data_IF_707992905956
#
_entry.id   IF_707992905956
#
_cell.length_a   1.000
_cell.length_b   1.000
_cell.length_c   1.000
_cell.angle_alpha   90.00
_cell.angle_beta   90.00
_cell.angle_gamma   90.00
#
_symmetry.space_group_name_H-M   'P 1'
#
loop_
_entity.id
_entity.type
_entity.pdbx_description
1 polymer ?
#
# COMPACT_ATOMS: atom_id res chain seq x y z
N UNK A 1 -17.25 0.09 -27.60
CA UNK A 1 -17.15 1.24 -26.37
C UNK A 1 -16.26 2.35 -26.71
N UNK A 2 -17.01 3.30 -27.06
CA UNK A 2 -16.35 4.71 -26.98
C UNK A 2 -15.37 5.42 -26.60
N UNK A 3 -16.30 5.10 -25.26
CA UNK A 3 -15.23 5.87 -24.54
C UNK A 3 -14.32 5.24 -23.79
N UNK A 4 -14.03 3.92 -23.69
CA UNK A 4 -13.39 2.76 -23.47
C UNK A 4 -12.06 3.24 -24.43
N UNK A 5 -12.40 2.94 -25.75
CA UNK A 5 -11.47 3.16 -27.16
C UNK A 5 -10.27 4.71 -26.94
N UNK A 6 -11.63 5.61 -26.50
CA UNK A 6 -11.07 6.78 -26.85
C UNK A 6 -9.96 7.43 -25.29
N UNK A 7 -10.38 6.69 -24.24
CA UNK A 7 -10.06 7.26 -22.67
C UNK A 7 -9.23 6.15 -22.21
N UNK A 8 -9.29 5.12 -22.55
CA UNK A 8 -8.51 4.16 -21.70
C UNK A 8 -7.49 2.92 -22.71
N UNK A 9 -6.28 2.83 -22.08
CA UNK A 9 -5.38 1.73 -22.73
C UNK A 9 -5.25 0.96 -21.89
N UNK A 10 -5.35 -0.41 -22.70
CA UNK A 10 -5.52 -1.95 -22.49
C UNK A 10 -3.66 -1.98 -22.81
N UNK A 11 -3.23 -2.45 -21.45
CA UNK A 11 -1.72 -3.64 -21.95
C UNK A 11 -2.16 -5.02 -21.55
N UNK A 12 -1.97 -5.85 -22.49
CA UNK A 12 -1.86 -7.42 -22.48
C UNK A 12 -0.72 -7.53 -21.33
N UNK A 13 -1.48 -7.79 -20.15
CA UNK A 13 -0.42 -8.30 -19.08
C UNK A 13 0.02 -10.01 -19.47
N UNK A 14 0.95 -10.19 -18.70
CA UNK A 14 1.62 -11.79 -19.08
C UNK A 14 1.59 -12.36 -17.43
N UNK A 15 -0.14 -13.19 -17.51
CA UNK A 15 0.09 -14.10 -16.35
C UNK A 15 0.72 -15.08 -16.54
N UNK A 16 1.37 -15.54 -16.07
CA UNK A 16 1.50 -17.28 -15.60
C UNK A 16 0.91 -18.06 -14.92
N UNK A 17 0.13 -19.03 -15.46
CA UNK A 17 -0.89 -19.61 -14.43
C UNK A 17 0.10 -20.30 -13.56
N UNK A 18 -0.77 -21.49 -12.70
CA UNK A 18 -0.27 -21.88 -11.75
C UNK A 18 0.52 -23.40 -12.55
N UNK A 19 -0.02 -23.82 -13.63
CA UNK A 19 1.12 -24.62 -14.20
C UNK A 19 2.47 -24.28 -15.01
N UNK A 20 2.70 -23.04 -15.29
CA UNK A 20 3.75 -22.42 -15.92
C UNK A 20 3.36 -21.64 -17.35
N UNK A 21 1.47 -21.89 -17.90
CA UNK A 21 1.46 -21.57 -19.11
C UNK A 21 1.09 -20.14 -18.86
N UNK A 22 1.66 -19.13 -20.43
CA UNK A 22 1.70 -17.74 -20.48
C UNK A 22 0.38 -17.53 -20.79
N UNK A 23 -0.51 -16.66 -20.11
CA UNK A 23 -1.73 -16.33 -20.53
C UNK A 23 -1.58 -14.69 -20.48
N UNK A 24 -2.20 -14.20 -21.44
CA UNK A 24 -2.34 -12.70 -21.74
C UNK A 24 -4.06 -12.27 -21.10
N UNK A 25 -3.59 -11.37 -20.48
CA UNK A 25 -5.09 -10.94 -19.81
C UNK A 25 -4.58 -9.57 -20.07
N UNK A 26 -5.77 -8.94 -20.99
CA UNK A 26 -6.02 -7.37 -21.37
C UNK A 26 -6.52 -6.27 -19.86
N UNK A 27 -5.43 -5.62 -19.33
CA UNK A 27 -5.88 -4.74 -18.23
C UNK A 27 -5.54 -3.43 -18.17
N UNK A 28 -6.98 -2.84 -18.13
CA UNK A 28 -6.42 -1.45 -17.97
C UNK A 28 -5.31 -0.64 -16.98
N UNK A 29 -4.34 -0.09 -17.76
CA UNK A 29 -3.29 0.36 -16.86
C UNK A 29 -3.17 2.01 -16.91
N UNK A 30 -3.76 2.52 -18.36
CA UNK A 30 -3.10 3.85 -18.27
C UNK A 30 -4.83 4.46 -19.13
N UNK A 31 -4.61 5.68 -18.50
CA UNK A 31 -5.65 7.07 -19.58
C UNK A 31 -4.97 7.32 -20.71
N UNK A 32 -5.66 7.43 -21.85
CA UNK A 32 -5.02 8.47 -22.78
C UNK A 32 -5.79 9.27 -22.95
N UNK A 33 -5.14 10.22 -24.34
CA UNK A 33 -6.00 12.10 -24.13
C UNK A 33 -6.09 12.47 -23.18
N UNK A 34 -5.30 12.43 -22.11
CA UNK A 34 -5.60 13.17 -20.69
C UNK A 34 -5.99 14.24 -20.60
N UNK A 35 -5.66 15.28 -21.91
CA UNK A 35 -5.96 16.57 -21.65
C UNK A 35 -7.67 16.88 -22.23
N UNK A 36 -8.03 16.31 -23.09
CA UNK A 36 -9.47 15.67 -23.78
C UNK A 36 -10.36 15.30 -22.72
N UNK A 37 -9.55 14.50 -21.52
CA UNK A 37 -10.78 13.86 -20.66
C UNK A 37 -10.44 14.76 -19.67
N UNK A 38 -9.59 15.65 -19.43
CA UNK A 38 -9.42 16.61 -18.28
C UNK A 38 -10.76 18.03 -18.62
N UNK A 39 -10.84 18.20 -19.66
CA UNK A 39 -11.16 19.23 -20.03
C UNK A 39 -12.69 18.74 -20.22
N UNK A 40 -13.31 17.16 -21.01
CA UNK A 40 -14.47 16.89 -20.71
C UNK A 40 -15.16 16.62 -19.18
N UNK A 41 -14.36 16.04 -18.62
CA UNK A 41 -14.19 16.95 -16.88
C UNK A 41 -15.03 18.00 -16.03
N UNK A 42 -13.97 18.93 -17.00
CA UNK A 42 -13.79 19.94 -16.11
C UNK A 42 -15.18 20.81 -16.64
N UNK A 43 -16.19 20.16 -17.71
CA UNK A 43 -17.59 20.74 -17.95
C UNK A 43 -18.41 20.32 -16.54
N UNK A 44 -18.37 19.35 -15.82
CA UNK A 44 -19.03 18.82 -14.70
C UNK A 44 -18.40 18.62 -13.45
N UNK A 45 -17.08 19.07 -13.39
CA UNK A 45 -16.38 18.98 -12.15
C UNK A 45 -15.21 20.03 -11.89
N UNK A 46 -15.55 20.29 -10.53
CA UNK A 46 -14.88 21.62 -10.72
C UNK A 46 -13.75 20.72 -9.61
N UNK A 47 -12.17 20.45 -10.31
CA UNK A 47 -10.87 19.86 -9.44
C UNK A 47 -10.30 21.18 -9.08
N UNK A 48 -10.34 21.04 -7.75
CA UNK A 48 -9.52 22.42 -7.02
C UNK A 48 -8.70 21.84 -6.34
N UNK A 49 -6.98 21.63 -6.66
CA UNK A 49 -6.11 21.04 -5.99
C UNK A 49 -5.72 22.09 -4.72
N UNK A 50 -4.55 21.94 -4.18
CA UNK A 50 -4.06 22.66 -3.15
C UNK A 50 -3.71 23.94 -3.45
N UNK A 51 -3.32 24.02 -4.67
CA UNK A 51 -2.77 25.33 -5.13
C UNK A 51 -4.37 26.27 -5.21
N UNK A 52 -5.09 25.69 -5.27
CA UNK A 52 -6.39 26.53 -6.05
C UNK A 52 -7.02 27.12 -4.15
N UNK A 53 -6.46 26.64 -3.29
CA UNK A 53 -7.04 26.89 -1.98
C UNK A 53 -5.65 27.57 -0.82
N UNK A 54 -5.10 28.28 -0.87
CA UNK A 54 -4.11 28.93 0.35
C UNK A 54 -4.37 28.85 1.99
N UNK A 55 -5.60 28.95 1.78
CA UNK A 55 -6.41 29.09 3.17
C UNK A 55 -6.49 27.03 4.13
N UNK A 56 -6.61 26.56 3.18
CA UNK A 56 -6.61 24.85 3.84
C UNK A 56 -5.32 24.87 4.34
N UNK A 57 -5.36 25.05 5.61
CA UNK A 57 -4.32 24.61 6.39
C UNK A 57 -3.79 23.33 6.83
N UNK A 58 -3.14 22.69 5.98
CA UNK A 58 -2.85 21.07 6.39
C UNK A 58 -1.52 21.13 7.29
N UNK A 59 -1.41 19.67 8.55
CA UNK A 59 -0.11 19.73 8.50
C UNK A 59 1.06 19.71 7.93
N UNK A 60 2.47 19.57 7.98
CA UNK A 60 3.09 18.76 7.21
C UNK A 60 3.50 17.67 7.65
N UNK A 61 3.40 16.99 5.88
CA UNK A 61 3.32 15.38 6.01
C UNK A 61 5.22 15.12 5.89
N UNK A 62 5.59 14.36 7.27
CA UNK A 62 7.22 13.72 6.85
C UNK A 62 7.02 12.05 7.40
N UNK A 63 7.47 12.00 5.90
CA UNK A 63 7.27 10.42 6.10
C UNK A 63 8.71 9.88 6.28
N UNK A 64 8.45 8.87 7.29
CA UNK A 64 9.58 8.08 8.16
C UNK A 64 9.65 6.62 7.44
N UNK A 65 10.84 6.06 6.84
CA UNK A 65 11.32 4.32 6.39
C UNK A 65 11.89 4.38 7.74
N UNK A 66 11.03 3.40 8.49
CA UNK A 66 11.62 2.22 9.28
C UNK A 66 12.48 0.62 8.57
N UNK A 67 13.84 1.07 8.15
CA UNK A 67 13.85 -0.45 7.86
C UNK A 67 14.51 -1.31 8.80
N UNK A 68 13.80 -2.58 9.48
CA UNK A 68 14.37 -2.99 10.50
C UNK A 68 14.74 -4.39 10.08
N UNK A 69 15.80 -5.15 10.98
CA UNK A 69 16.72 -6.24 10.89
C UNK A 69 15.93 -7.35 11.69
N UNK A 70 15.82 -8.35 10.52
CA UNK A 70 15.13 -9.34 11.22
C UNK A 70 16.30 -10.07 12.18
N UNK A 71 15.43 -10.66 13.07
CA UNK A 71 16.42 -11.51 13.76
C UNK A 71 16.10 -12.70 13.81
N UNK A 72 16.78 -13.82 14.39
CA UNK A 72 17.26 -15.01 13.99
C UNK A 72 15.75 -16.04 13.81
N UNK A 73 14.68 -15.64 14.65
CA UNK A 73 13.62 -16.27 14.48
C UNK A 73 12.80 -16.10 13.13
N UNK A 74 13.10 -14.61 13.00
CA UNK A 74 12.10 -14.14 11.93
C UNK A 74 13.11 -14.51 9.98
N UNK A 75 14.27 -14.90 10.40
CA UNK A 75 15.22 -15.50 9.09
C UNK A 75 14.77 -16.73 9.37
N UNK A 76 15.15 -17.51 10.59
CA UNK A 76 14.57 -18.92 10.08
C UNK A 76 13.04 -19.31 9.06
N UNK A 77 11.90 -18.30 10.00
CA UNK A 77 10.75 -18.67 9.28
C UNK A 77 10.65 -17.78 8.20
N UNK A 78 11.24 -17.30 7.37
CA UNK A 78 11.54 -16.89 6.19
C UNK A 78 11.93 -18.02 5.35
N UNK A 79 13.03 -18.77 5.56
CA UNK A 79 13.75 -19.75 5.32
C UNK A 79 12.55 -20.88 5.02
N UNK A 80 12.27 -21.22 6.21
CA UNK A 80 11.17 -22.50 5.91
C UNK A 80 9.95 -22.06 4.91
N UNK A 81 9.46 -21.00 5.15
CA UNK A 81 8.75 -20.67 3.98
C UNK A 81 9.21 -20.73 2.54
N UNK A 82 10.67 -20.66 2.27
CA UNK A 82 10.66 -20.09 0.73
C UNK A 82 11.39 -21.75 0.24
N UNK A 83 11.52 -22.84 1.04
CA UNK A 83 11.70 -24.29 1.51
C UNK A 83 10.65 -24.75 0.94
N UNK A 84 9.55 -24.58 1.49
CA UNK A 84 7.94 -25.64 1.34
C UNK A 84 7.31 -24.56 0.32
N UNK A 85 7.67 -23.63 -0.66
CA UNK A 85 7.29 -22.91 -1.67
C UNK A 85 7.19 -23.87 -2.65
N UNK A 86 6.18 -24.70 -2.74
CA UNK A 86 5.56 -25.12 -4.03
C UNK A 86 5.05 -24.27 -5.81
N UNK A 87 5.20 -23.57 -6.42
CA UNK A 87 5.30 -22.88 -7.28
C UNK A 87 3.67 -23.72 -8.42
N UNK A 88 3.60 -25.09 -8.42
CA UNK A 88 3.04 -25.59 -9.28
C UNK A 88 1.75 -25.58 -8.53
N UNK A 89 1.47 -25.41 -7.44
CA UNK A 89 -0.07 -25.80 -6.86
C UNK A 89 -0.59 -24.09 -7.29
N UNK A 90 -1.72 -24.40 -7.22
CA UNK A 90 -2.87 -23.47 -7.43
C UNK A 90 -2.87 -22.24 -6.30
N UNK A 91 -2.36 -21.15 -6.54
CA UNK A 91 -2.74 -19.89 -5.79
C UNK A 91 -1.61 -20.01 -4.64
N UNK A 92 -0.41 -21.29 -4.83
CA UNK A 92 0.91 -20.93 -4.12
C UNK A 92 1.77 -19.75 -3.37
N UNK A 93 1.67 -18.74 -4.63
CA UNK A 93 2.21 -17.83 -5.08
C UNK A 93 1.27 -16.45 -4.03
N UNK A 94 0.30 -16.49 -4.03
CA UNK A 94 -0.59 -15.69 -2.84
C UNK A 94 -0.12 -15.87 -1.85
N UNK A 95 -0.53 -17.24 -1.04
CA UNK A 95 -0.72 -18.08 -0.17
C UNK A 95 1.16 -17.79 0.31
N UNK A 96 2.03 -17.96 -0.21
CA UNK A 96 3.62 -17.33 0.34
C UNK A 96 3.57 -15.69 -0.07
N UNK A 97 3.02 -15.03 -1.08
CA UNK A 97 3.25 -13.93 -0.51
C UNK A 97 2.21 -12.87 0.64
N UNK A 98 1.26 -13.61 1.18
CA UNK A 98 0.22 -13.33 2.43
C UNK A 98 1.21 -13.96 3.59
N UNK A 99 1.55 -15.36 3.41
CA UNK A 99 2.65 -15.44 4.52
C UNK A 99 3.99 -15.04 4.56
N UNK A 100 4.41 -14.18 3.68
CA UNK A 100 5.69 -13.62 3.79
C UNK A 100 5.78 -12.22 4.49
N UNK A 101 4.40 -11.74 3.73
CA UNK A 101 4.14 -10.25 4.78
C UNK A 101 3.54 -10.43 6.39
N UNK A 102 2.72 -11.46 6.94
CA UNK A 102 2.22 -12.08 7.90
C UNK A 102 3.85 -12.20 9.05
N UNK A 103 4.60 -12.70 8.35
CA UNK A 103 6.35 -13.23 8.83
C UNK A 103 7.26 -11.85 9.62
N UNK A 104 7.00 -11.16 8.08
CA UNK A 104 7.52 -9.46 8.04
C UNK A 104 6.79 -8.81 9.49
N UNK A 105 5.14 -8.83 10.18
CA UNK A 105 4.83 -8.26 10.77
C UNK A 105 5.22 -9.06 12.06
N UNK A 106 5.28 -10.85 12.76
CA UNK A 106 5.83 -11.55 13.83
C UNK A 106 6.23 -12.66 13.05
N UNK A 107 7.30 -13.15 13.59
CA UNK A 107 7.79 -14.78 13.00
C UNK A 107 6.49 -15.62 13.68
N UNK A 108 5.65 -15.58 14.82
CA UNK A 108 4.99 -16.23 15.37
C UNK A 108 3.33 -16.58 14.68
N UNK A 109 3.32 -15.76 13.01
CA UNK A 109 2.15 -15.71 12.79
C UNK A 109 2.67 -16.69 11.42
N UNK A 110 4.10 -17.00 11.28
CA UNK A 110 4.19 -18.10 9.97
C UNK A 110 3.30 -19.34 10.26
N UNK A 111 3.33 -19.86 9.49
CA UNK A 111 2.16 -21.48 9.13
C UNK A 111 2.96 -22.39 9.69
N UNK A 112 4.57 -22.50 9.33
CA UNK A 112 5.65 -23.42 9.95
C UNK A 112 6.29 -22.83 11.49
N UNK A 113 5.90 -22.10 12.30
CA UNK A 113 5.87 -21.97 13.31
C UNK A 113 5.74 -23.07 14.44
N UNK A 114 6.39 -23.74 14.99
CA UNK A 114 5.80 -24.87 15.68
C UNK A 114 6.71 -24.98 16.97
N UNK A 115 7.34 -23.88 17.64
CA UNK A 115 7.22 -23.64 19.25
C UNK A 115 6.61 -23.15 19.94
N UNK A 116 6.71 -23.29 21.36
CA UNK A 116 5.51 -22.69 22.23
C UNK A 116 4.64 -21.28 22.02
N UNK A 117 3.65 -21.31 22.58
CA UNK A 117 2.91 -19.97 22.01
C UNK A 117 3.28 -19.35 23.20
N UNK A 118 3.80 -18.06 22.89
CA UNK A 118 4.51 -16.66 23.07
C UNK A 118 3.45 -15.98 24.50
N UNK A 119 4.04 -15.72 25.64
CA UNK A 119 3.14 -14.47 26.00
C UNK A 119 3.05 -12.97 24.96
N UNK A 120 1.92 -12.53 25.54
CA UNK A 120 2.09 -11.46 24.81
C UNK A 120 3.38 -10.19 24.62
N UNK A 121 4.25 -10.23 25.94
CA UNK A 121 5.18 -9.68 26.16
C UNK A 121 6.15 -10.72 25.00
N UNK A 122 6.59 -11.58 25.05
CA UNK A 122 7.26 -12.59 24.01
C UNK A 122 6.97 -12.06 22.58
N UNK A 123 5.59 -12.23 22.39
CA UNK A 123 5.10 -11.77 21.03
C UNK A 123 5.66 -10.52 20.56
N UNK A 124 5.72 -9.68 21.32
CA UNK A 124 6.05 -8.32 20.77
C UNK A 124 7.32 -8.33 21.05
N UNK A 125 7.75 -8.73 21.56
CA UNK A 125 9.54 -8.29 22.01
C UNK A 125 10.17 -9.05 20.88
N UNK A 126 10.14 -10.66 20.80
CA UNK A 126 10.24 -10.96 19.92
C UNK A 126 10.40 -10.78 18.74
N UNK A 127 9.31 -9.72 17.89
CA UNK A 127 9.04 -9.34 16.59
C UNK A 127 9.26 -7.96 16.33
N UNK A 128 10.48 -7.89 15.50
CA UNK A 128 11.31 -7.32 15.65
C UNK A 128 10.02 -5.83 15.06
N UNK A 129 9.63 -5.71 14.21
CA UNK A 129 9.00 -4.82 13.73
C UNK A 129 8.03 -4.42 14.51
N UNK A 130 6.95 -5.44 15.85
CA UNK A 130 6.10 -5.01 16.99
C UNK A 130 6.53 -4.23 17.82
N UNK A 131 7.96 -4.83 17.87
CA UNK A 131 9.50 -4.38 19.05
C UNK A 131 9.52 -2.81 18.95
N UNK A 132 9.82 -2.79 17.30
CA UNK A 132 10.51 -0.88 16.83
C UNK A 132 9.08 -0.21 17.37
N UNK A 133 7.95 -0.74 16.67
CA UNK A 133 6.76 0.42 16.55
C UNK A 133 6.38 0.62 18.02
N UNK A 134 6.48 -0.27 19.16
CA UNK A 134 5.91 0.26 20.79
C UNK A 134 7.28 0.97 20.94
N UNK A 135 8.56 1.16 20.80
CA UNK A 135 9.20 1.71 21.40
C UNK A 135 9.11 3.59 20.88
N UNK A 136 8.63 3.42 19.65
CA UNK A 136 8.23 4.56 18.95
C UNK A 136 7.37 5.33 19.76
N UNK A 137 6.24 4.41 19.82
CA UNK A 137 5.00 4.70 20.56
C UNK A 137 5.39 5.15 22.01
N UNK A 138 6.28 4.56 22.80
CA UNK A 138 6.93 5.27 24.09
C UNK A 138 7.38 5.95 24.35
N UNK A 139 8.30 6.52 22.98
CA UNK A 139 9.12 7.01 23.12
C UNK A 139 8.42 8.49 22.88
N UNK A 140 7.45 8.56 21.54
CA UNK A 140 6.68 9.93 21.52
C UNK A 140 5.53 10.02 22.52
N UNK A 141 5.20 8.83 23.60
CA UNK A 141 4.32 8.94 24.95
C UNK A 141 4.88 10.13 25.57
N UNK A 142 6.33 9.45 25.96
CA UNK A 142 7.17 10.85 26.53
C UNK A 142 7.21 12.36 26.51
N UNK A 143 7.67 12.24 24.91
CA UNK A 143 8.25 13.73 24.43
C UNK A 143 6.96 14.38 24.25
N UNK A 144 5.78 13.73 23.35
CA UNK A 144 4.43 14.70 23.57
C UNK A 144 3.40 13.55 24.01
N UNK A 145 2.73 13.97 25.16
CA UNK A 145 1.99 13.04 26.06
C UNK A 145 0.31 13.00 25.72
N UNK A 146 -0.09 14.76 24.77
CA UNK A 146 -0.91 14.43 24.65
C UNK A 146 -1.49 14.01 23.09
N UNK A 147 -0.12 13.59 22.51
CA UNK A 147 -0.28 13.25 21.43
C UNK A 147 -1.48 11.87 20.83
N UNK A 148 -2.19 11.90 20.13
CA UNK A 148 -2.72 10.94 19.39
C UNK A 148 -1.51 10.21 18.31
N UNK A 149 -2.27 8.47 18.55
CA UNK A 149 -1.25 7.82 17.74
C UNK A 149 -2.06 6.83 17.40
N UNK A 150 -2.24 6.14 15.49
CA UNK A 150 -2.44 5.48 14.70
C UNK A 150 -1.70 4.17 14.64
N UNK A 151 -2.03 3.02 14.94
CA UNK A 151 -1.56 1.76 14.87
C UNK A 151 -2.43 1.26 13.27
N UNK A 152 -1.72 1.37 12.17
CA UNK A 152 -2.72 0.79 10.90
C UNK A 152 -2.06 -0.89 10.45
N UNK A 153 -2.71 -1.39 10.36
CA UNK A 153 -2.77 -3.22 9.95
C UNK A 153 -3.95 -3.18 9.23
N UNK A 154 -3.93 -3.67 7.55
CA UNK A 154 -4.92 -4.87 7.17
C UNK A 154 -4.78 -6.66 7.19
N UNK A 155 -3.29 -6.65 8.19
CA UNK A 155 -2.81 -7.91 8.20
C UNK A 155 -2.79 -8.15 9.61
N UNK A 156 -3.47 -9.32 10.12
CA UNK A 156 -3.08 -9.67 11.48
C UNK A 156 -3.86 -8.99 12.49
N UNK A 157 -5.19 -8.52 11.92
CA UNK A 157 -5.92 -8.02 12.78
C UNK A 157 -6.59 -8.89 14.25
N UNK A 158 -6.70 -9.98 14.16
CA UNK A 158 -6.83 -10.91 15.40
C UNK A 158 -6.08 -10.55 16.51
N UNK A 159 -4.58 -10.32 16.44
CA UNK A 159 -3.62 -9.62 17.10
C UNK A 159 -3.30 -8.42 17.50
N UNK A 160 -4.72 -7.58 17.35
CA UNK A 160 -5.02 -6.27 17.55
C UNK A 160 -5.02 -6.21 19.46
N UNK A 161 -5.54 -7.30 20.21
CA UNK A 161 -5.88 -7.48 21.54
C UNK A 161 -4.73 -7.52 21.92
N UNK A 162 -3.51 -8.21 21.73
CA UNK A 162 -1.97 -8.43 22.31
C UNK A 162 -1.67 -7.17 22.23
N UNK A 163 -1.58 -6.58 21.02
CA UNK A 163 -1.30 -5.03 21.40
C UNK A 163 -1.66 -3.78 21.65
N UNK A 164 -2.91 -3.97 22.07
CA UNK A 164 -3.57 -3.34 22.95
C UNK A 164 -3.04 -3.58 24.54
N UNK A 165 -3.40 -5.20 24.88
CA UNK A 165 -2.34 -5.21 25.88
C UNK A 165 -1.04 -5.03 26.38
N UNK A 166 0.02 -5.37 25.84
CA UNK A 166 1.03 -4.91 25.27
C UNK A 166 1.59 -2.95 26.02
N UNK A 167 0.36 -2.42 24.93
CA UNK A 167 0.18 -1.10 25.73
C UNK A 167 0.23 -0.43 26.64
N UNK A 168 -0.91 -1.22 27.65
CA UNK A 168 -1.11 -1.26 28.84
C UNK A 168 -0.20 -1.38 29.76
N UNK A 169 0.33 -2.72 29.96
CA UNK A 169 1.12 -3.42 30.65
C UNK A 169 2.81 -3.44 30.28
N UNK A 170 3.37 -2.82 29.38
CA UNK A 170 4.44 -2.39 28.83
C UNK A 170 4.34 -0.82 28.96
N UNK A 171 3.98 -0.23 28.50
CA UNK A 171 4.04 1.28 27.67
C UNK A 171 3.86 2.30 28.83
N UNK A 172 2.20 1.24 29.80
CA UNK A 172 2.04 1.93 30.42
C UNK A 172 0.36 2.88 30.08
N UNK A 173 -0.06 3.07 29.35
CA UNK A 173 -1.29 3.50 29.04
C UNK A 173 -2.53 2.81 29.91
N UNK A 174 -3.36 3.55 30.21
CA UNK A 174 -4.60 2.98 30.53
C UNK A 174 -5.25 2.08 29.29
N UNK A 175 -6.66 1.00 30.25
CA UNK A 175 -7.09 0.48 28.86
C UNK A 175 -8.06 1.25 27.97
N UNK A 176 -8.57 2.52 28.71
CA UNK A 176 -9.63 3.22 28.33
C UNK A 176 -8.77 4.00 27.20
N UNK A 177 -7.63 4.25 27.26
CA UNK A 177 -6.76 5.58 26.24
C UNK A 177 -6.21 4.76 24.90
N UNK A 178 -6.95 3.32 25.03
CA UNK A 178 -6.81 2.90 23.54
C UNK A 178 -7.84 2.17 23.08
N UNK A 179 -8.47 2.74 21.75
CA UNK A 179 -9.20 1.84 20.87
C UNK A 179 -8.92 0.96 19.51
N UNK A 180 -9.78 0.13 19.69
CA UNK A 180 -9.25 -0.63 18.48
C UNK A 180 -10.73 -0.70 17.50
N UNK A 181 -10.30 -0.62 16.26
CA UNK A 181 -11.31 -0.26 15.00
C UNK A 181 -11.26 -1.20 14.14
N UNK A 182 -12.02 -2.49 13.83
CA UNK A 182 -12.26 -3.51 13.10
C UNK A 182 -13.39 -3.26 12.23
N UNK A 183 -13.26 -4.38 10.84
CA UNK A 183 -14.44 -4.47 10.48
C UNK A 183 -15.75 -4.86 11.46
N UNK A 184 -15.45 -5.78 12.34
CA UNK A 184 -16.52 -6.18 13.64
C UNK A 184 -17.04 -5.32 14.47
N UNK A 185 -16.47 -4.18 14.25
CA UNK A 185 -16.54 -2.96 15.40
C UNK A 185 -17.91 -1.83 14.88
N UNK A 186 -19.19 -1.78 15.74
CA UNK A 186 -19.59 -1.18 14.63
C UNK A 186 -20.16 0.05 14.60
N UNK A 187 -21.32 1.03 14.01
CA UNK A 187 -20.81 2.50 13.53
C UNK A 187 -20.79 3.06 14.43
N UNK A 188 -21.54 2.75 16.03
CA UNK A 188 -22.04 3.61 17.05
C UNK A 188 -20.62 3.31 17.67
N UNK A 189 -19.30 2.65 18.20
CA UNK A 189 -18.67 2.50 18.75
C UNK A 189 -17.67 3.27 17.85
N UNK A 190 -17.58 2.91 16.72
CA UNK A 190 -16.70 3.75 15.74
C UNK A 190 -16.60 5.70 16.15
N UNK A 191 -18.11 5.67 16.37
CA UNK A 191 -18.12 6.91 16.40
C UNK A 191 -17.81 7.47 17.64
N UNK A 192 -18.12 6.61 19.09
CA UNK A 192 -17.24 7.06 20.49
C UNK A 192 -15.59 6.65 19.98
N UNK A 193 -15.46 5.92 19.86
CA UNK A 193 -13.78 6.21 19.55
C UNK A 193 -13.32 7.28 18.45
N UNK A 194 -14.10 7.63 17.94
CA UNK A 194 -13.80 8.63 16.72
C UNK A 194 -13.65 9.85 18.22
N UNK A 195 -14.47 10.28 18.52
CA UNK A 195 -15.06 11.74 19.26
C UNK A 195 -13.87 11.61 20.43
N UNK A 196 -13.39 10.35 21.25
CA UNK A 196 -12.76 10.34 22.12
C UNK A 196 -11.44 10.63 21.85
N UNK A 197 -10.89 9.84 20.85
CA UNK A 197 -9.62 9.95 20.17
C UNK A 197 -9.27 11.21 19.70
N UNK A 198 -9.65 12.39 18.95
CA UNK A 198 -10.32 13.76 18.42
C UNK A 198 -10.34 14.65 19.99
N UNK A 199 -10.54 14.15 20.69
CA UNK A 199 -11.09 15.21 22.26
C UNK A 199 -9.20 14.58 23.04
N UNK A 200 -8.37 13.93 22.61
CA UNK A 200 -7.92 13.51 23.75
C UNK A 200 -7.67 12.11 24.70
N UNK A 201 -9.12 11.73 24.74
CA UNK A 201 -9.39 10.92 25.85
C UNK A 201 -9.15 9.94 25.48
N UNK A 202 -9.02 9.04 24.38
CA UNK A 202 -8.08 7.93 23.71
C UNK A 202 -6.34 8.53 22.87
N UNK A 203 -5.70 7.75 23.18
CA UNK A 203 -4.60 8.13 23.04
C UNK A 203 -3.60 7.16 21.80
N UNK A 204 -4.09 6.13 21.69
CA UNK A 204 -3.88 5.37 20.25
C UNK A 204 -4.88 4.74 19.87
N UNK A 205 -5.22 4.41 18.41
CA UNK A 205 -6.16 3.83 17.68
C UNK A 205 -5.48 2.68 16.97
N UNK A 206 -5.43 1.83 17.62
CA UNK A 206 -5.49 0.33 16.50
C UNK A 206 -6.42 -0.49 15.03
N UNK A 207 -6.36 0.33 14.56
CA UNK A 207 -7.33 0.29 13.26
C UNK A 207 -6.55 -0.46 11.80
N UNK A 208 -7.91 -1.25 11.26
CA UNK A 208 -7.77 -2.01 10.29
C UNK A 208 -8.37 -1.32 8.66
N UNK A 209 -8.35 -1.85 7.99
CA UNK A 209 -8.94 -1.53 6.77
C UNK A 209 -10.62 -0.10 7.29
N UNK A 210 -10.90 -0.65 8.39
CA UNK A 210 -12.19 -0.15 8.66
C UNK A 210 -12.01 1.52 8.91
N UNK A 211 -10.77 2.10 9.33
CA UNK A 211 -10.25 3.54 9.61
C UNK A 211 -10.26 4.04 8.22
N UNK A 212 -10.09 3.47 6.69
CA UNK A 212 -10.14 4.12 5.54
C UNK A 212 -11.69 4.75 5.07
N UNK A 213 -12.55 4.39 5.99
CA UNK A 213 -13.94 4.77 5.87
C UNK A 213 -14.23 5.42 6.46
N UNK A 214 -14.81 6.90 6.20
CA UNK A 214 -15.45 7.91 6.50
C UNK A 214 -15.10 8.54 7.82
N UNK A 215 -14.09 8.00 8.48
CA UNK A 215 -13.51 8.21 10.03
C UNK A 215 -12.51 9.67 9.95
N UNK A 216 -12.96 10.24 10.85
CA UNK A 216 -11.99 11.70 10.97
C UNK A 216 -11.72 11.52 12.32
N UNK A 217 -10.45 11.46 12.09
CA UNK A 217 -8.84 10.80 13.27
C UNK A 217 -8.12 11.84 13.27
N UNK A 218 -8.07 13.23 12.87
CA UNK A 218 -7.00 14.00 12.70
C UNK A 218 -6.63 15.20 13.94
N UNK A 219 -8.04 15.41 14.42
CA UNK A 219 -7.19 16.29 15.54
C UNK A 219 -6.25 16.60 16.70
N UNK A 220 -6.01 15.41 16.82
CA UNK A 220 -4.80 15.55 17.66
C UNK A 220 -3.54 14.46 17.21
N UNK A 221 -4.07 13.72 15.79
CA UNK A 221 -2.42 13.02 15.78
C UNK A 221 -1.22 13.35 15.41
N UNK A 222 -0.73 13.30 16.17
CA UNK A 222 0.72 13.34 15.34
C UNK A 222 1.75 12.33 14.58
N UNK A 223 1.38 11.16 14.73
CA UNK A 223 1.84 9.93 13.75
C UNK A 223 0.98 8.57 13.74
N UNK A 224 1.44 7.99 12.43
CA UNK A 224 0.45 7.00 11.85
C UNK A 224 1.51 6.01 11.26
N UNK A 225 1.24 4.54 12.43
CA UNK A 225 2.33 3.36 12.13
C UNK A 225 1.95 2.39 10.71
N UNK A 226 2.32 2.44 10.09
CA UNK A 226 1.65 1.38 8.99
C UNK A 226 2.77 0.02 9.10
N UNK A 227 1.83 -1.02 9.77
CA UNK A 227 2.41 -1.88 10.20
C UNK A 227 2.45 -3.17 8.60
N UNK A 228 1.50 -2.97 8.18
CA UNK A 228 1.34 -3.41 6.84
C UNK A 228 0.99 -2.08 5.68
N UNK A 229 1.25 -2.21 4.06
CA UNK A 229 0.98 -1.75 3.32
C UNK A 229 0.39 -2.27 2.27
N UNK A 230 -1.01 -1.30 1.78
CA UNK A 230 -1.92 -1.57 1.04
C UNK A 230 -0.94 -1.88 -0.14
N UNK A 231 -2.02 -2.61 -1.03
CA UNK A 231 -1.57 -2.74 -2.80
C UNK A 231 -1.80 -1.69 -3.66
N UNK A 232 -2.21 -0.63 -3.02
CA UNK A 232 -2.44 0.53 -4.18
C UNK A 232 -2.60 1.66 -3.13
N UNK A 233 -1.56 2.51 -4.11
CA UNK A 233 -1.65 4.03 -2.99
C UNK A 233 -3.02 4.71 -3.01
N UNK A 234 -3.88 4.53 -3.80
CA UNK A 234 -5.58 5.45 -3.43
C UNK A 234 -5.78 4.86 -2.05
N UNK A 235 -5.75 3.54 -1.50
CA UNK A 235 -5.48 3.06 0.04
C UNK A 235 -4.68 3.64 0.84
N UNK A 236 -3.41 3.40 0.69
CA UNK A 236 -2.48 4.52 1.23
C UNK A 236 -2.78 5.92 1.59
N UNK A 237 -3.14 6.68 0.44
CA UNK A 237 -3.29 8.18 0.64
C UNK A 237 -4.99 8.11 1.53
N UNK A 238 -5.80 7.24 2.24
CA UNK A 238 -7.08 7.34 2.76
C UNK A 238 -6.66 7.22 4.18
N UNK A 239 -5.38 6.44 4.27
CA UNK A 239 -5.17 5.86 5.92
C UNK A 239 -4.42 7.32 6.16
N UNK A 240 -3.97 7.98 5.30
CA UNK A 240 -2.70 9.06 5.79
C UNK A 240 -3.53 10.09 6.04
N UNK A 241 -4.75 10.08 5.05
CA UNK A 241 -5.73 11.23 5.38
C UNK A 241 -6.59 11.10 6.48
N UNK A 242 -6.48 10.31 7.51
CA UNK A 242 -7.04 10.04 8.36
C UNK A 242 -6.26 10.97 9.52
N UNK A 243 -5.04 11.23 8.93
CA UNK A 243 -4.36 12.21 10.38
C UNK A 243 -3.71 13.24 9.63
N UNK A 244 -3.47 13.05 8.37
CA UNK A 244 -2.88 14.18 7.39
C UNK A 244 -3.95 15.29 7.01
N UNK A 245 -4.77 15.76 7.52
CA UNK A 245 -5.83 16.42 7.20
C UNK A 245 -6.13 17.96 7.49
N UNK A 246 -6.92 19.11 7.46
CA UNK A 246 -7.78 20.09 7.39
C UNK A 246 -7.90 20.21 9.07
N UNK A 247 -7.92 20.42 10.20
CA UNK A 247 -8.23 20.27 11.41
C UNK A 247 -7.48 19.84 12.38
N UNK A 248 -6.08 19.50 11.83
CA UNK A 248 -4.97 18.93 13.09
C UNK A 248 -4.39 19.86 13.77
N UNK A 249 -4.65 20.24 14.62
CA UNK A 249 -3.89 20.51 15.46
C UNK A 249 -2.77 20.64 15.38
N UNK A 250 -1.78 19.63 15.29
CA UNK A 250 -0.19 19.80 14.85
C UNK A 250 0.42 19.91 14.02
N UNK A 251 1.67 20.75 14.39
CA UNK A 251 2.17 21.29 12.86
C UNK A 251 2.19 20.26 11.97
N UNK A 252 2.98 18.94 12.34
CA UNK A 252 3.70 17.95 11.37
C UNK A 252 2.73 16.63 12.02
N UNK A 253 2.75 16.14 11.16
CA UNK A 253 2.06 14.19 10.92
C UNK A 253 3.05 13.85 10.61
N UNK A 254 3.79 12.53 11.31
CA UNK A 254 4.70 11.66 10.45
C UNK A 254 3.62 10.22 10.51
N UNK A 255 4.09 10.10 9.51
CA UNK A 255 3.76 8.44 8.61
C UNK A 255 4.61 7.57 8.65
N UNK A 256 5.04 6.78 9.17
CA UNK A 256 5.87 5.95 9.75
C UNK A 256 5.76 4.91 9.17
N UNK A 257 6.65 4.32 8.01
CA UNK A 257 6.13 2.74 7.37
C UNK A 257 7.43 1.89 8.01
N UNK A 258 6.70 1.46 8.97
CA UNK A 258 7.18 -0.05 9.34
C UNK A 258 7.59 -1.25 8.82
N UNK A 259 9.57 -1.37 7.89
CA UNK A 259 9.77 -2.07 7.07
C UNK A 259 10.52 -3.27 7.14
N UNK A 260 9.87 -4.64 7.29
CA UNK A 260 11.25 -5.60 8.03
C UNK A 260 12.06 -5.37 6.68
N UNK A 261 13.26 -5.55 7.09
CA UNK A 261 14.32 -5.66 6.18
C UNK A 261 14.26 -6.47 5.12
N UNK A 262 15.47 -6.68 3.70
CA UNK A 262 15.55 -7.78 3.19
C UNK A 262 13.60 -9.20 3.03
N UNK A 263 12.59 -8.15 3.17
CA UNK A 263 11.30 -8.38 2.84
C UNK A 263 11.13 -7.91 1.64
N UNK A 264 9.23 -8.33 1.32
CA UNK A 264 8.48 -8.18 0.20
C UNK A 264 8.04 -6.83 0.71
N UNK A 265 7.90 -6.06 1.92
CA UNK A 265 7.80 -5.22 2.39
C UNK A 265 8.53 -3.91 1.57
N UNK A 266 10.06 -3.78 1.37
CA UNK A 266 10.75 -2.26 1.17
C UNK A 266 9.97 -2.57 -0.77
N UNK A 267 10.00 -3.61 -1.41
CA UNK A 267 10.03 -3.66 -2.73
C UNK A 267 8.12 -2.70 -2.55
N UNK A 268 7.08 -3.54 -2.28
CA UNK A 268 5.75 -2.68 -1.96
C UNK A 268 5.77 -1.20 -1.98
N UNK A 269 6.46 -0.72 -0.69
CA UNK A 269 7.04 0.75 -0.28
C UNK A 269 7.61 1.44 -1.90
N UNK A 270 8.33 1.00 -2.22
CA UNK A 270 9.11 1.63 -3.22
C UNK A 270 8.01 1.63 -4.72
N UNK A 271 7.17 0.31 -4.94
CA UNK A 271 6.24 0.60 -5.94
C UNK A 271 5.43 1.52 -5.94
N UNK A 272 4.73 1.89 -4.74
CA UNK A 272 3.78 2.39 -4.18
C UNK A 272 3.96 3.89 -4.41
N UNK A 273 5.06 4.42 -3.53
CA UNK A 273 6.00 5.92 -4.11
C UNK A 273 5.90 5.79 -5.80
N UNK A 274 6.23 4.80 -6.27
CA UNK A 274 6.81 5.11 -7.88
C UNK A 274 4.84 5.16 -8.50
N UNK A 275 4.04 4.79 -7.86
CA UNK A 275 3.17 5.18 -8.67
C UNK A 275 2.30 6.27 -8.21
N UNK A 276 2.61 6.83 -6.56
CA UNK A 276 2.27 8.14 -6.37
C UNK A 276 3.26 9.34 -7.38
N UNK A 277 4.68 8.88 -7.39
CA UNK A 277 5.16 9.88 -8.08
C UNK A 277 4.59 10.07 -9.72
N UNK A 278 4.15 8.66 -10.43
CA UNK A 278 3.59 8.98 -11.55
C UNK A 278 2.19 9.58 -11.32
N UNK A 279 1.53 9.51 -10.49
CA UNK A 279 -0.28 9.98 -10.83
C UNK A 279 -0.15 11.72 -10.23
N UNK A 280 1.11 11.81 -9.21
CA UNK A 280 1.46 13.63 -9.06
C UNK A 280 1.79 13.94 -10.89
N UNK A 281 2.66 13.35 -11.02
CA UNK A 281 3.35 14.19 -12.83
C UNK A 281 1.88 14.24 -13.46
N UNK A 282 0.79 12.83 -13.69
CA UNK A 282 0.15 12.96 -14.21
C UNK A 282 -1.17 14.02 -14.21
N UNK A 283 -0.89 14.76 -12.81
CA UNK A 283 -2.41 15.42 -12.61
C UNK A 283 -1.45 16.98 -12.17
N UNK A 284 -0.31 16.85 -12.92
CA UNK A 284 0.51 18.34 -13.58
C UNK A 284 -0.41 18.48 -15.06
N UNK A 285 -1.02 19.68 -15.70
CA UNK A 285 -0.62 20.11 -16.32
C UNK A 285 -0.43 19.45 -17.86
N UNK A 286 -0.80 18.58 -18.58
CA UNK A 286 -0.30 17.99 -20.00
C UNK A 286 0.62 16.52 -19.98
N UNK A 287 0.21 16.21 -18.79
CA UNK A 287 0.64 14.43 -19.28
C UNK A 287 -0.08 13.38 -19.29
N UNK A 288 0.16 12.56 -20.54
CA UNK A 288 -1.25 11.68 -21.10
C UNK A 288 -1.30 10.38 -20.40
N UNK A 289 -0.36 10.01 -19.43
CA UNK A 289 -0.52 8.15 -18.69
C UNK A 289 -0.51 8.46 -17.38
N UNK A 290 -2.01 8.09 -16.86
CA UNK A 290 -1.95 7.99 -15.47
C UNK A 290 -1.93 6.48 -15.32
N UNK A 291 -0.94 5.75 -14.40
CA UNK A 291 -0.88 4.40 -14.26
C UNK A 291 -1.86 4.25 -12.58
N UNK A 292 -2.28 3.99 -12.84
CA UNK A 292 -3.68 3.87 -11.45
C UNK A 292 -3.52 2.32 -10.98
N UNK A 293 -3.22 1.40 -11.60
CA UNK A 293 -2.72 -0.17 -11.33
C UNK A 293 -2.40 -0.44 -10.02
N UNK A 294 -2.98 -1.19 -9.24
CA UNK A 294 -2.45 -2.24 -8.15
C UNK A 294 -1.16 -3.02 -8.47
N UNK A 295 -0.26 -2.90 -7.20
CA UNK A 295 0.61 -4.02 -7.33
C UNK A 295 0.68 -5.59 -7.66
N UNK A 296 0.60 -5.85 -9.21
CA UNK A 296 0.54 -6.89 -9.73
C UNK A 296 1.07 -7.97 -9.64
N UNK A 297 0.52 -9.14 -9.41
CA UNK A 297 1.28 -10.45 -8.96
C UNK A 297 2.23 -10.56 -9.14
N UNK A 298 2.55 -10.02 -10.76
CA UNK A 298 3.55 -10.13 -11.18
C UNK A 298 4.58 -9.00 -10.69
N UNK A 299 4.47 -8.52 -10.44
CA UNK A 299 5.54 -7.13 -9.79
C UNK A 299 5.97 -8.09 -8.07
N UNK A 300 4.91 -8.60 -7.13
CA UNK A 300 4.98 -9.33 -6.36
C UNK A 300 6.21 -10.56 -6.75
N UNK A 301 5.45 -11.47 -7.67
CA UNK A 301 6.30 -12.49 -8.19
C UNK A 301 8.22 -12.38 -8.17
N UNK A 302 8.39 -11.06 -8.35
CA UNK A 302 9.72 -10.53 -8.69
C UNK A 302 10.34 -10.16 -7.38
N UNK A 303 9.25 -9.54 -6.08
CA UNK A 303 10.40 -9.97 -5.25
C UNK A 303 10.39 -10.40 -4.05
N UNK A 304 9.65 -11.76 -4.56
CA UNK A 304 9.77 -13.16 -3.88
C UNK A 304 10.88 -13.79 -3.80
N UNK A 305 11.64 -13.52 -5.25
CA UNK A 305 12.58 -14.17 -5.76
C UNK A 305 14.17 -13.13 -5.04
N UNK A 306 15.15 -14.62 -4.32
CA UNK A 306 16.11 -13.89 -2.87
C UNK A 306 17.10 -13.73 -3.84
N UNK A 307 17.16 -14.74 -5.15
CA UNK A 307 18.67 -14.45 -5.83
C UNK A 307 19.36 -13.25 -7.30
N UNK A 308 19.31 -12.37 -6.15
CA UNK A 308 19.38 -10.95 -6.85
C UNK A 308 19.97 -10.85 -8.87
N UNK A 309 20.47 -11.67 -9.14
CA UNK A 309 21.14 -12.13 -10.21
C UNK A 309 19.53 -12.66 -11.39
N UNK A 310 19.00 -13.82 -10.45
CA UNK A 310 17.81 -13.80 -11.11
C UNK A 310 17.36 -13.07 -11.75
N UNK A 311 16.31 -12.59 -10.29
CA UNK A 311 16.09 -11.19 -9.92
C UNK A 311 16.40 -10.27 -11.10
N UNK A 312 17.32 -9.46 -11.25
CA UNK A 312 18.01 -8.95 -12.54
C UNK A 312 17.22 -9.52 -13.62
N UNK A 313 17.96 -10.32 -14.10
CA UNK A 313 17.46 -11.39 -15.42
C UNK A 313 15.86 -11.37 -15.73
N UNK A 314 15.08 -11.70 -14.82
CA UNK A 314 13.87 -11.40 -14.62
C UNK A 314 13.29 -10.28 -15.28
N UNK A 315 13.60 -9.25 -14.03
CA UNK A 315 13.60 -7.98 -14.22
C UNK A 315 14.04 -7.52 -15.66
N UNK A 316 14.89 -8.28 -16.81
CA UNK A 316 15.45 -7.17 -17.63
C UNK A 316 14.38 -7.95 -18.89
N UNK A 317 13.89 -9.27 -18.92
CA UNK A 317 13.18 -9.96 -19.69
C UNK A 317 11.82 -9.60 -19.98
N UNK A 318 11.38 -9.16 -18.48
CA UNK A 318 10.01 -8.42 -18.58
C UNK A 318 10.27 -7.03 -19.45
N UNK A 319 11.42 -6.50 -18.98
CA UNK A 319 11.47 -5.36 -19.84
C UNK A 319 11.78 -5.20 -21.15
N UNK A 320 12.87 -6.67 -21.74
CA UNK A 320 12.52 -6.64 -23.24
C UNK A 320 11.43 -6.79 -23.44
N UNK A 321 10.37 -7.79 -23.21
CA UNK A 321 8.92 -8.03 -23.77
C UNK A 321 8.23 -6.69 -23.57
N UNK A 322 8.09 -6.09 -23.05
CA UNK A 322 7.30 -4.76 -22.74
C UNK A 322 7.91 -3.81 -24.11
N UNK A 323 9.00 -3.57 -24.25
CA UNK A 323 9.85 -3.13 -25.74
C UNK A 323 9.02 -3.62 -26.55
N UNK A 324 8.95 -4.70 -26.72
CA UNK A 324 8.38 -5.58 -27.94
C UNK A 324 7.41 -4.98 -27.35
N UNK A 325 6.51 -5.11 -26.87
CA UNK A 325 4.84 -5.49 -27.37
C UNK A 325 4.55 -3.45 -27.47
N UNK A 326 5.26 -2.31 -27.15
CA UNK A 326 5.04 -0.84 -27.48
C UNK A 326 5.69 -1.04 -28.79
N UNK A 327 6.90 -1.90 -29.34
CA UNK A 327 7.18 -1.65 -30.51
C UNK A 327 5.84 -2.54 -31.53
N UNK A 328 5.43 -3.68 -31.19
CA UNK A 328 4.76 -4.29 -32.33
C UNK A 328 3.59 -3.13 -32.10
N UNK A 329 2.64 -2.83 -31.41
CA UNK A 329 1.82 -1.58 -31.03
C UNK A 329 1.96 -0.20 -32.12
N UNK A 330 3.00 0.24 -32.00
CA UNK A 330 3.69 1.17 -32.69
C UNK A 330 3.29 0.93 -34.42
N UNK A 331 3.72 -0.12 -34.84
CA UNK A 331 4.37 -1.19 -36.10
C UNK A 331 2.51 -1.10 -36.40
N UNK A 332 1.24 -1.73 -35.76
CA UNK A 332 0.42 -1.59 -36.09
C UNK A 332 -0.29 -0.77 -35.99
N UNK A 333 -0.49 0.43 -35.89
CA UNK A 333 -0.75 1.44 -35.82
C UNK A 333 -0.75 2.86 -36.82
N UNK A 334 0.99 2.05 -37.15
CA UNK A 334 1.34 2.95 -38.19
C UNK A 334 0.71 2.60 -40.02
N UNK A 335 0.50 0.61 -39.81
CA UNK A 335 0.55 -0.33 -40.39
C UNK A 335 -1.44 0.21 -40.69
N UNK A 336 -2.37 0.52 -39.40
CA UNK A 336 -3.37 1.02 -39.81
C UNK A 336 -3.44 2.42 -40.24
N UNK A 337 -3.05 3.41 -40.18
CA UNK A 337 -2.70 4.81 -40.85
C UNK A 337 -2.41 4.60 -42.13
N UNK A 338 -1.38 4.22 -42.64
CA UNK A 338 -1.38 3.96 -44.02
C UNK A 338 -2.09 3.31 -44.72
N UNK A 339 -2.96 2.22 -44.27
CA UNK A 339 -4.15 1.66 -44.94
C UNK A 339 -5.31 2.83 -44.89
N UNK A 340 -5.71 3.31 -44.05
CA UNK A 340 -6.73 4.42 -44.35
C UNK A 340 -6.52 5.47 -45.18
N UNK A 341 -5.02 5.69 -44.97
CA UNK A 341 -5.07 6.75 -46.12
C UNK A 341 -4.76 6.23 -47.29
N UNK A 342 -4.50 4.70 -47.91
CA UNK A 342 -4.60 4.47 -48.94
C UNK A 342 -5.89 4.46 -49.39
N UNK A 343 -6.84 3.89 -48.90
CA UNK A 343 -8.37 3.41 -49.03
C UNK A 343 -8.92 4.98 -49.27
N UNK A 344 -8.33 6.55 -47.93
CA UNK A 344 -8.87 7.39 -48.86
C UNK A 344 -8.40 7.77 -50.09
N UNK A 345 -7.24 7.63 -50.67
CA UNK A 345 -6.68 7.52 -52.04
C UNK A 345 -7.63 7.18 -53.07
N UNK A 346 -8.21 5.62 -52.90
CA UNK A 346 -9.18 5.04 -53.28
C UNK A 346 -10.32 5.66 -53.91
N UNK A 347 -10.98 6.31 -53.00
CA UNK A 347 -12.09 6.83 -53.15
C UNK A 347 -12.08 8.27 -53.50
N UNK A 348 -10.68 9.05 -54.27
CA UNK A 348 -10.55 10.27 -54.78
C UNK A 348 -10.52 10.02 -56.13
N UNK A 349 -9.90 8.92 -56.62
CA UNK A 349 -10.37 8.09 -57.97
C UNK A 349 -11.70 7.56 -58.72
#
# INVERSE_FOLDING_TARGET
NTFFETFMEADNDMEIDAKGDVKFKANVRRFKNNSLFQQLLSEFIDIKGEEDNPELKRPNKINKEYKIEQNDLTKEQYELLNESFNETQKGAILTHILNARLIGISPYLSPYYDGKFPSVKEFIENSPKLKQTMDLIQQNKKDIPESGQIIYSELAVAEFPKLKEYLIQEIGYKPEEIGIITGATNKNQRIVIQNDFNIGKIKVVIGSEAIQEGMNLQENTTDIYMLSLPYNFTSLRQVEGRAWRQGNKNENVRVNFMLTNDSIDVFMLQKLQSKQARYLEAMKKGADVLDVSDISTQELKTAIITNPETRANIEIELMKKRIESVKNKHLSDIAFVLRKHQDFLKVQE
#
